data_IF_201198971331
#
_entry.id   IF_201198971331
#
_cell.length_a   1.000
_cell.length_b   1.000
_cell.length_c   1.000
_cell.angle_alpha   90.00
_cell.angle_beta   90.00
_cell.angle_gamma   90.00
#
_symmetry.space_group_name_H-M   'P 1'
#
loop_
_entity.id
_entity.type
_entity.pdbx_description
1 polymer ?
#
# COMPACT_ATOMS: atom_id res chain seq x y z
N UNK A 1 -19.84 -4.15 -3.65
CA UNK A 1 -19.01 -4.21 -4.34
C UNK A 1 -19.57 -3.59 -5.87
N UNK A 2 -19.29 -2.53 -6.66
CA UNK A 2 -19.91 -2.45 -7.66
C UNK A 2 -19.07 -3.14 -8.64
N UNK A 3 -20.29 -4.11 -9.36
CA UNK A 3 -20.55 -5.04 -10.33
C UNK A 3 -19.80 -4.71 -11.66
N UNK A 4 -20.19 -3.19 -12.04
CA UNK A 4 -19.52 -3.03 -13.25
C UNK A 4 -17.74 -2.46 -13.19
N UNK A 5 -17.39 -1.84 -12.19
CA UNK A 5 -16.21 -2.13 -12.25
C UNK A 5 -15.32 -2.84 -11.56
N UNK A 6 -16.24 -4.02 -11.01
CA UNK A 6 -15.31 -5.16 -10.86
C UNK A 6 -14.87 -6.18 -11.93
N UNK A 7 -16.48 -6.22 -12.91
CA UNK A 7 -16.12 -6.68 -14.39
C UNK A 7 -14.93 -6.22 -15.49
N UNK A 8 -15.07 -4.56 -15.23
CA UNK A 8 -13.80 -3.99 -15.84
C UNK A 8 -12.16 -4.19 -15.67
N UNK A 9 -12.31 -4.53 -14.12
CA UNK A 9 -10.95 -4.61 -13.49
C UNK A 9 -10.78 -6.19 -13.93
N UNK A 10 -11.68 -7.24 -14.10
CA UNK A 10 -10.94 -8.22 -14.35
C UNK A 10 -11.16 -8.88 -15.91
N UNK A 11 -11.76 -7.46 -16.63
CA UNK A 11 -11.09 -7.26 -18.26
C UNK A 11 -10.68 -7.19 -18.29
N UNK A 12 -9.37 -6.34 -17.47
CA UNK A 12 -8.33 -5.50 -17.76
C UNK A 12 -6.97 -6.53 -17.20
N UNK A 13 -7.22 -7.52 -16.46
CA UNK A 13 -6.44 -8.34 -15.85
C UNK A 13 -6.33 -9.28 -16.80
N UNK A 14 -7.55 -9.69 -17.52
CA UNK A 14 -7.69 -10.81 -19.05
C UNK A 14 -6.59 -10.44 -20.30
N UNK A 15 -7.12 -8.75 -20.24
CA UNK A 15 -6.45 -8.35 -21.22
C UNK A 15 -4.91 -8.16 -20.98
N UNK A 16 -4.27 -8.13 -20.06
CA UNK A 16 -2.84 -8.47 -19.65
C UNK A 16 -2.62 -9.48 -19.14
N UNK A 17 -2.93 -10.48 -19.46
CA UNK A 17 -2.61 -12.00 -19.65
C UNK A 17 -2.57 -12.87 -18.12
N UNK A 18 -3.26 -12.30 -17.55
CA UNK A 18 -3.08 -12.84 -16.07
C UNK A 18 -3.73 -13.65 -15.80
N UNK A 19 -3.02 -14.63 -14.58
CA UNK A 19 -3.82 -15.90 -14.57
C UNK A 19 -4.72 -15.85 -13.61
N UNK A 20 -6.36 -15.46 -13.39
CA UNK A 20 -7.24 -14.89 -13.38
C UNK A 20 -7.84 -16.42 -12.02
N UNK A 21 -7.08 -17.97 -11.84
CA UNK A 21 -7.47 -18.81 -11.36
C UNK A 21 -6.48 -18.41 -9.96
N UNK A 22 -5.40 -17.52 -10.17
CA UNK A 22 -4.41 -16.99 -9.06
C UNK A 22 -4.61 -15.97 -8.73
N UNK A 23 -4.93 -14.70 -9.59
CA UNK A 23 -5.04 -13.39 -9.24
C UNK A 23 -6.74 -13.26 -8.54
N UNK A 24 -7.95 -13.65 -9.07
CA UNK A 24 -9.07 -13.18 -8.70
C UNK A 24 -9.37 -12.99 -6.95
N UNK A 25 -8.79 -14.07 -6.09
CA UNK A 25 -8.67 -13.25 -4.43
C UNK A 25 -8.12 -12.07 -4.15
N UNK A 26 -6.70 -11.98 -4.51
CA UNK A 26 -6.36 -10.82 -4.38
C UNK A 26 -6.35 -9.90 -5.33
N UNK A 27 -7.37 -9.66 -6.96
CA UNK A 27 -8.06 -8.65 -7.41
C UNK A 27 -9.17 -7.87 -7.01
N UNK A 28 -9.84 -8.82 -6.03
CA UNK A 28 -11.12 -8.47 -5.35
C UNK A 28 -10.49 -7.75 -4.32
N UNK A 29 -9.62 -7.94 -3.54
CA UNK A 29 -8.96 -7.31 -2.57
C UNK A 29 -8.79 -5.51 -2.84
N UNK A 30 -7.92 -5.73 -4.46
CA UNK A 30 -7.35 -4.19 -4.74
C UNK A 30 -8.75 -3.51 -5.33
N UNK A 31 -9.88 -4.60 -6.17
CA UNK A 31 -11.04 -3.62 -6.40
C UNK A 31 -11.67 -2.71 -5.17
N UNK A 32 -11.67 -3.86 -3.62
CA UNK A 32 -12.25 -3.04 -2.83
C UNK A 32 -11.75 -1.89 -2.51
N UNK A 33 -10.25 -1.65 -2.48
CA UNK A 33 -9.45 -0.71 -2.03
C UNK A 33 -9.51 -0.04 -3.26
N UNK A 34 -9.69 0.19 -4.44
CA UNK A 34 -9.45 0.84 -4.89
C UNK A 34 -10.83 1.72 -5.40
N UNK A 35 -12.16 1.17 -5.33
CA UNK A 35 -13.48 1.75 -5.31
C UNK A 35 -13.73 2.98 -3.86
N UNK A 36 -12.95 1.25 -2.53
CA UNK A 36 -13.26 3.17 -1.21
C UNK A 36 -12.45 3.74 -1.57
N UNK A 37 -10.99 3.52 -1.24
CA UNK A 37 -10.26 4.65 -1.34
C UNK A 37 -9.99 6.27 -2.51
N UNK A 38 -10.30 4.89 -3.88
CA UNK A 38 -9.94 6.14 -5.53
C UNK A 38 -11.05 6.68 -6.32
N UNK A 39 -11.75 6.34 -5.71
CA UNK A 39 -13.25 6.38 -6.35
C UNK A 39 -13.68 8.37 -7.02
N UNK A 40 -12.86 8.94 -5.81
CA UNK A 40 -12.89 10.53 -5.99
C UNK A 40 -12.01 10.90 -7.30
N UNK A 41 -11.15 9.72 -8.00
CA UNK A 41 -10.13 10.35 -9.36
C UNK A 41 -10.99 10.39 -10.39
N UNK A 42 -11.52 11.10 -11.21
CA UNK A 42 -11.98 11.85 -12.18
C UNK A 42 -11.29 10.31 -13.71
N UNK A 43 -10.42 9.98 -13.60
CA UNK A 43 -9.57 9.14 -14.76
C UNK A 43 -10.10 7.66 -14.16
N UNK A 44 -11.19 6.74 -14.48
CA UNK A 44 -12.07 5.24 -14.61
C UNK A 44 -10.43 4.74 -15.07
N UNK A 45 -9.85 4.96 -16.03
CA UNK A 45 -8.81 3.80 -16.25
C UNK A 45 -7.69 4.00 -14.94
N UNK A 46 -7.05 5.09 -14.34
CA UNK A 46 -6.44 5.02 -13.42
C UNK A 46 -7.17 4.59 -12.46
N UNK A 47 -8.28 4.44 -12.08
CA UNK A 47 -8.86 3.27 -11.04
C UNK A 47 -8.62 1.71 -11.12
N UNK A 48 -9.10 1.76 -12.11
CA UNK A 48 -8.88 0.29 -12.94
C UNK A 48 -7.33 -0.20 -12.63
N UNK A 49 -6.38 0.74 -12.88
CA UNK A 49 -5.04 0.53 -12.96
C UNK A 49 -4.45 0.11 -12.00
N UNK A 50 -4.78 1.04 -10.73
CA UNK A 50 -4.99 0.66 -9.03
C UNK A 50 -5.39 -0.70 -8.69
N UNK A 51 -6.47 -0.79 -8.98
CA UNK A 51 -6.83 -2.05 -8.73
C UNK A 51 -5.78 -3.56 -8.90
N UNK A 52 -6.00 -3.36 -10.20
CA UNK A 52 -5.20 -4.47 -11.15
C UNK A 52 -4.02 -4.30 -10.04
N UNK A 53 -3.04 -3.16 -9.77
CA UNK A 53 -1.57 -3.12 -9.68
C UNK A 53 -1.71 -3.56 -7.99
N UNK A 54 -2.68 -3.23 -6.80
CA UNK A 54 -3.08 -3.48 -5.81
C UNK A 54 -3.20 -5.07 -5.88
N UNK A 55 -3.91 -5.83 -6.65
CA UNK A 55 -4.17 -7.00 -6.79
C UNK A 55 -3.30 -7.84 -6.79
N UNK A 56 -2.09 -7.38 -7.94
CA UNK A 56 -1.15 -8.18 -8.50
C UNK A 56 -0.05 -7.99 -6.81
N UNK A 57 0.11 -6.91 -6.43
CA UNK A 57 1.37 -7.06 -5.12
C UNK A 57 0.75 -7.48 -4.17
N UNK A 58 -1.13 -7.62 -3.69
CA UNK A 58 -1.24 -8.71 -2.49
C UNK A 58 -0.80 -10.37 -3.44
N UNK A 59 -0.96 -10.58 -4.51
CA UNK A 59 -0.54 -11.59 -5.08
C UNK A 59 0.83 -11.95 -4.93
N UNK A 60 1.74 -11.18 -5.08
CA UNK A 60 2.96 -11.60 -4.63
C UNK A 60 3.34 -11.87 -3.29
N UNK A 61 2.40 -10.78 -2.46
CA UNK A 61 2.98 -10.88 -0.91
C UNK A 61 2.24 -12.51 -0.91
N UNK A 62 1.06 -12.69 -1.22
CA UNK A 62 0.54 -14.33 -0.91
C UNK A 62 2.04 -15.40 -1.44
N UNK A 63 2.42 -14.54 -2.47
CA UNK A 63 3.00 -16.19 -3.22
C UNK A 63 4.82 -16.18 -2.85
N UNK A 64 5.06 -14.97 -1.93
CA UNK A 64 6.63 -14.58 -2.11
C UNK A 64 7.52 -15.56 -1.92
N UNK A 65 7.28 -16.95 -1.09
CA UNK A 65 7.93 -17.74 -1.19
C UNK A 65 7.80 -18.57 -2.28
N UNK A 66 7.05 -19.35 -3.11
CA UNK A 66 7.46 -19.89 -4.17
C UNK A 66 7.82 -18.85 -5.33
N UNK A 67 7.95 -17.42 -5.12
CA UNK A 67 9.27 -16.69 -6.07
C UNK A 67 10.63 -16.09 -5.50
N UNK A 68 11.14 -16.53 -4.23
CA UNK A 68 12.33 -16.01 -3.63
C UNK A 68 13.06 -16.10 -4.37
N UNK A 69 13.57 -16.87 -5.42
CA UNK A 69 14.69 -16.71 -6.15
C UNK A 69 14.05 -15.66 -7.17
N UNK A 70 13.14 -15.00 -7.74
CA UNK A 70 12.07 -14.13 -8.67
C UNK A 70 12.66 -12.80 -7.57
N UNK A 71 12.32 -12.74 -6.75
CA UNK A 71 12.26 -11.04 -5.60
C UNK A 71 13.60 -11.04 -5.70
N UNK A 72 14.49 -11.75 -5.43
CA UNK A 72 16.34 -11.57 -5.04
C UNK A 72 16.68 -11.20 -6.23
N UNK A 73 16.28 -11.11 -7.83
CA UNK A 73 17.02 -10.95 -8.67
C UNK A 73 16.33 -9.89 -9.53
N UNK A 74 14.82 -9.60 -8.98
CA UNK A 74 13.87 -8.64 -9.65
C UNK A 74 14.42 -7.26 -10.07
N UNK A 75 15.16 -6.48 -9.27
CA UNK A 75 15.77 -5.07 -9.66
C UNK A 75 16.55 -4.83 -10.38
N UNK A 76 18.07 -5.86 -10.03
CA UNK A 76 19.01 -6.44 -11.47
C UNK A 76 18.80 -6.81 -12.97
N UNK A 77 17.31 -7.85 -12.94
CA UNK A 77 16.75 -7.88 -14.37
C UNK A 77 16.11 -6.69 -14.54
N UNK A 78 15.06 -6.40 -14.00
CA UNK A 78 14.55 -4.50 -13.90
C UNK A 78 15.29 -3.70 -14.69
N UNK A 79 16.50 -3.44 -14.52
CA UNK A 79 17.58 -2.93 -14.60
C UNK A 79 18.08 -3.18 -15.91
N UNK A 80 18.58 -4.78 -16.26
CA UNK A 80 19.18 -5.10 -17.56
C UNK A 80 18.27 -5.36 -18.38
N UNK A 81 16.83 -5.29 -18.41
CA UNK A 81 15.79 -5.68 -19.13
C UNK A 81 16.03 -7.04 -19.42
N UNK A 82 15.74 -7.48 -18.25
CA UNK A 82 15.91 -9.48 -18.81
C UNK A 82 14.99 -9.92 -18.12
N UNK A 83 13.86 -10.77 -18.60
CA UNK A 83 12.70 -11.17 -18.25
C UNK A 83 12.75 -11.70 -16.75
N UNK A 84 11.66 -10.87 -15.79
CA UNK A 84 11.41 -12.10 -14.63
C UNK A 84 11.56 -13.63 -14.50
N UNK A 85 11.69 -13.95 -13.26
CA UNK A 85 11.66 -15.49 -13.33
C UNK A 85 10.31 -15.78 -12.92
N UNK A 86 9.35 -14.92 -12.64
CA UNK A 86 8.20 -15.46 -12.32
C UNK A 86 7.06 -14.66 -13.15
N UNK A 87 6.09 -14.99 -13.53
CA UNK A 87 5.03 -14.06 -14.38
C UNK A 87 4.42 -13.06 -13.51
N UNK A 88 4.35 -13.20 -12.64
CA UNK A 88 3.75 -12.23 -11.74
C UNK A 88 4.68 -10.98 -11.32
N UNK A 89 5.88 -11.15 -11.84
CA UNK A 89 6.84 -9.74 -11.65
C UNK A 89 7.31 -9.82 -12.85
N UNK A 90 7.27 -10.44 -14.18
CA UNK A 90 7.21 -9.88 -15.56
C UNK A 90 5.55 -8.64 -15.62
N UNK A 91 4.51 -9.06 -15.15
CA UNK A 91 3.61 -8.24 -14.92
C UNK A 91 3.52 -7.41 -14.56
N UNK A 92 4.36 -6.89 -13.40
CA UNK A 92 4.60 -5.91 -12.12
C UNK A 92 5.24 -5.08 -12.97
N UNK A 93 6.32 -5.82 -13.49
CA UNK A 93 7.61 -4.61 -14.56
C UNK A 93 7.03 -4.45 -15.23
N UNK A 94 5.72 -4.91 -16.46
CA UNK A 94 4.89 -4.13 -17.52
C UNK A 94 4.34 -3.19 -17.05
N UNK A 95 3.46 -3.21 -16.27
CA UNK A 95 2.53 -2.18 -15.56
C UNK A 95 3.25 -0.86 -14.94
N UNK A 96 4.86 -0.53 -14.91
CA UNK A 96 5.79 0.29 -14.52
C UNK A 96 6.00 1.38 -15.93
N UNK A 97 5.57 0.73 -17.05
CA UNK A 97 5.45 1.51 -18.63
C UNK A 97 4.68 2.25 -18.61
N UNK A 98 3.30 2.24 -17.98
CA UNK A 98 2.42 3.12 -17.62
C UNK A 98 2.53 4.24 -16.99
N UNK A 99 3.08 4.05 -15.87
CA UNK A 99 3.19 5.27 -14.86
C UNK A 99 3.25 6.23 -15.38
N UNK A 100 4.51 6.99 -15.89
CA UNK A 100 4.97 8.04 -16.41
C UNK A 100 3.62 9.15 -16.88
N UNK A 101 2.73 7.92 -17.82
CA UNK A 101 2.10 8.49 -18.67
C UNK A 101 0.29 8.75 -17.76
N UNK A 102 0.38 8.20 -16.51
CA UNK A 102 -0.53 8.43 -15.88
C UNK A 102 -0.32 8.95 -14.78
N UNK A 103 0.77 9.19 -14.08
CA UNK A 103 0.80 10.17 -13.02
C UNK A 103 1.89 11.79 -13.27
N UNK A 104 2.55 11.27 -14.26
CA UNK A 104 3.90 12.45 -14.60
C UNK A 104 4.99 12.22 -14.35
N UNK A 105 6.14 12.44 -14.49
CA UNK A 105 7.56 12.37 -13.94
C UNK A 105 8.09 12.04 -12.68
N UNK A 106 7.76 12.97 -11.85
CA UNK A 106 7.99 13.06 -10.65
C UNK A 106 7.30 12.05 -9.10
N UNK A 107 6.07 11.65 -9.89
CA UNK A 107 4.99 11.01 -9.35
C UNK A 107 5.47 9.08 -9.81
N UNK A 108 5.72 9.20 -11.02
CA UNK A 108 5.89 7.61 -11.50
C UNK A 108 6.86 7.27 -11.31
N UNK A 109 8.32 8.28 -10.64
CA UNK A 109 9.40 7.94 -9.76
C UNK A 109 9.58 7.33 -8.69
N UNK A 110 8.47 8.35 -8.07
CA UNK A 110 8.41 8.02 -6.53
C UNK A 110 7.38 6.75 -6.32
N UNK A 111 6.32 6.27 -7.03
CA UNK A 111 5.34 4.83 -7.30
C UNK A 111 6.53 4.02 -7.59
N UNK A 112 7.11 4.06 -8.58
CA UNK A 112 8.48 3.08 -9.14
C UNK A 112 9.22 1.89 -8.25
N UNK A 113 9.48 3.93 -7.15
CA UNK A 113 10.77 3.30 -6.29
C UNK A 113 9.89 2.42 -5.03
N UNK A 114 9.14 3.03 -4.88
CA UNK A 114 8.23 2.45 -3.40
C UNK A 114 7.70 0.99 -3.98
N UNK A 115 7.64 0.89 -4.69
CA UNK A 115 7.57 -0.56 -5.98
C UNK A 115 8.90 -1.61 -5.47
N UNK A 116 10.05 -1.04 -5.64
CA UNK A 116 11.28 -1.62 -5.77
C UNK A 116 11.36 -1.62 -4.36
N UNK A 117 11.22 -0.90 -3.38
CA UNK A 117 11.24 -0.97 -1.69
C UNK A 117 10.37 -1.97 -1.57
N UNK A 118 9.20 -2.48 -1.74
CA UNK A 118 8.39 -3.57 -1.45
C UNK A 118 8.68 -4.95 -1.86
N UNK A 119 9.48 -4.95 -2.87
CA UNK A 119 9.83 -5.85 -3.32
C UNK A 119 11.08 -6.59 -2.91
N UNK A 120 11.67 -5.66 -2.03
CA UNK A 120 13.11 -5.65 -1.66
C UNK A 120 12.45 -5.77 0.11
N UNK A 121 11.50 -5.42 0.37
CA UNK A 121 11.35 -5.85 1.20
C UNK A 121 10.63 -6.95 1.59
N UNK A 122 9.85 -7.75 1.17
CA UNK A 122 9.34 -8.74 1.25
C UNK A 122 10.93 -10.05 1.37
N UNK A 123 12.00 -9.30 1.04
CA UNK A 123 13.24 -10.08 1.33
C UNK A 123 13.73 -10.18 2.66
N UNK A 124 13.45 -9.06 3.55
CA UNK A 124 13.73 -8.81 4.66
C UNK A 124 12.95 -9.98 5.30
N UNK A 125 11.59 -9.88 5.27
CA UNK A 125 10.91 -11.06 6.34
C UNK A 125 11.70 -12.44 6.85
N UNK A 126 11.46 -12.89 5.49
CA UNK A 126 12.09 -13.97 6.19
C UNK A 126 13.60 -14.50 6.73
N UNK A 127 15.10 -12.96 6.11
CA UNK A 127 16.06 -13.12 6.60
C UNK A 127 15.88 -12.91 8.04
N UNK A 128 15.14 -11.59 8.15
CA UNK A 128 14.87 -11.40 9.93
C UNK A 128 14.12 -12.46 10.79
N UNK A 129 13.24 -13.19 10.13
CA UNK A 129 12.99 -14.25 10.87
C UNK A 129 13.54 -14.87 12.13
N UNK A 130 12.99 -14.89 13.78
CA UNK A 130 14.34 -15.50 14.59
C UNK A 130 15.53 -15.28 15.04
N UNK A 131 15.94 -13.56 14.54
CA UNK A 131 16.91 -13.20 14.18
C UNK A 131 16.91 -12.08 15.67
N UNK A 132 18.16 -12.32 16.43
CA UNK A 132 18.08 -11.34 17.71
C UNK A 132 17.78 -9.79 17.12
N UNK A 133 17.32 -9.09 16.83
CA UNK A 133 16.96 -8.06 16.57
C UNK A 133 16.96 -6.79 17.80
N UNK A 134 18.27 -6.30 17.95
CA UNK A 134 18.57 -5.43 18.79
C UNK A 134 17.77 -4.17 18.24
N UNK A 135 16.68 -4.09 18.54
CA UNK A 135 16.10 -3.38 17.69
C UNK A 135 16.61 -1.66 18.24
N UNK A 136 16.29 -1.07 17.00
CA UNK A 136 17.10 0.50 17.41
C UNK A 136 15.36 1.07 17.46
N UNK A 137 14.82 1.69 17.84
CA UNK A 137 13.95 2.39 17.69
C UNK A 137 13.12 3.13 16.14
N UNK A 138 14.55 2.89 15.39
CA UNK A 138 13.57 3.23 13.81
C UNK A 138 13.75 2.27 12.99
N UNK A 139 14.28 1.30 13.38
CA UNK A 139 14.28 0.01 12.56
C UNK A 139 12.70 -0.39 12.39
N UNK A 140 11.49 -0.43 12.98
CA UNK A 140 10.44 -1.09 12.94
C UNK A 140 9.96 0.55 11.47
N UNK A 141 9.88 1.36 11.70
CA UNK A 141 9.86 2.17 10.87
C UNK A 141 9.98 2.04 9.41
N UNK A 142 11.92 2.18 9.17
CA UNK A 142 12.16 1.58 8.24
C UNK A 142 11.85 0.90 6.97
N UNK A 143 11.31 -0.58 7.96
CA UNK A 143 10.95 -1.78 7.27
C UNK A 143 9.28 -1.53 7.19
N UNK A 144 8.81 -0.92 7.75
CA UNK A 144 7.33 -0.26 7.43
C UNK A 144 7.20 0.35 6.73
N UNK A 145 8.48 1.37 6.13
CA UNK A 145 7.86 2.35 5.14
C UNK A 145 8.46 1.27 3.95
N UNK A 146 9.34 0.75 4.02
CA UNK A 146 9.66 -0.09 2.53
C UNK A 146 8.66 -1.38 2.42
N UNK A 147 7.74 -2.03 2.87
CA UNK A 147 7.05 -2.85 2.89
C UNK A 147 5.27 -2.02 2.31
N UNK A 148 5.28 -1.42 2.95
CA UNK A 148 3.73 -0.24 3.03
C UNK A 148 3.14 0.20 1.85
N UNK A 149 4.28 0.39 0.67
CA UNK A 149 4.20 0.88 -0.50
C UNK A 149 3.04 2.48 -0.12
N UNK A 150 3.03 2.88 0.71
CA UNK A 150 2.20 3.77 1.09
C UNK A 150 2.64 5.33 -0.08
N UNK A 151 3.71 5.93 0.01
CA UNK A 151 4.55 6.60 -1.05
C UNK A 151 4.02 6.36 -2.43
N UNK A 152 4.31 5.36 -2.76
CA UNK A 152 2.82 5.07 -4.32
C UNK A 152 1.98 5.43 -4.21
N UNK A 153 0.47 4.79 -3.13
CA UNK A 153 -0.72 5.44 -2.73
C UNK A 153 -0.79 6.55 -2.96
N UNK A 154 0.30 7.48 -1.79
CA UNK A 154 -0.16 9.00 -1.55
C UNK A 154 0.37 9.32 -2.70
N UNK A 155 1.19 9.18 -3.86
CA UNK A 155 1.00 9.86 -4.68
C UNK A 155 -0.21 9.37 -6.11
N UNK A 156 -0.99 8.61 -5.99
CA UNK A 156 -2.01 7.88 -6.86
C UNK A 156 -3.33 8.57 -6.17
N UNK A 157 -2.84 9.19 -4.95
CA UNK A 157 -4.22 10.25 -4.26
C UNK A 157 -5.05 11.61 -5.28
N UNK A 158 -3.35 11.47 -5.86
CA UNK A 158 -4.03 13.29 -6.70
C UNK A 158 -4.36 13.36 -8.27
N UNK A 159 -5.44 13.96 -8.85
CA UNK A 159 -5.49 13.72 -10.30
C UNK A 159 -4.27 14.10 -10.98
N UNK A 160 -3.64 13.38 -12.00
CA UNK A 160 -2.39 13.83 -12.82
C UNK A 160 -2.73 15.35 -13.39
N UNK A 161 -3.86 16.05 -13.11
CA UNK A 161 -3.81 16.89 -14.44
C UNK A 161 -3.41 18.37 -12.94
N UNK A 162 -3.35 17.92 -11.61
CA UNK A 162 -3.18 18.75 -10.68
C UNK A 162 -1.28 18.77 -10.59
N UNK A 163 -0.99 20.09 -10.68
CA UNK A 163 0.23 20.55 -9.87
C UNK A 163 1.07 19.82 -9.10
N UNK A 164 2.24 19.32 -9.45
CA UNK A 164 2.65 18.17 -8.30
C UNK A 164 3.11 19.25 -6.72
N UNK A 165 3.57 20.61 -7.18
CA UNK A 165 4.08 21.74 -6.38
C UNK A 165 2.46 22.24 -5.68
N UNK A 166 1.31 20.97 -5.93
CA UNK A 166 -0.16 21.60 -4.85
C UNK A 166 -0.09 20.65 -4.01
N UNK A 167 0.33 19.66 -4.05
CA UNK A 167 0.54 18.20 -3.23
C UNK A 167 1.57 17.58 -2.76
N UNK A 168 2.75 17.41 -3.43
CA UNK A 168 3.67 16.63 -2.79
C UNK A 168 4.14 17.30 -1.22
N UNK A 169 3.98 18.10 -0.79
CA UNK A 169 4.49 17.94 0.63
C UNK A 169 3.67 17.31 1.48
N UNK A 170 2.55 17.28 0.92
CA UNK A 170 1.77 16.41 2.39
C UNK A 170 1.95 14.89 1.75
N UNK A 171 2.81 14.16 1.09
CA UNK A 171 3.02 12.99 0.56
C UNK A 171 3.94 12.19 1.96
N UNK A 172 4.49 12.95 2.55
CA UNK A 172 5.34 12.02 4.05
C UNK A 172 4.28 12.11 5.04
N UNK A 173 3.00 12.70 4.98
CA UNK A 173 2.22 12.90 6.24
C UNK A 173 0.98 12.30 5.76
N UNK A 174 0.76 11.70 4.40
CA UNK A 174 0.00 10.62 3.82
C UNK A 174 0.33 9.69 3.74
N UNK A 175 1.94 9.31 3.63
CA UNK A 175 2.33 7.78 3.55
C UNK A 175 2.11 7.90 5.16
N UNK A 176 2.40 8.09 6.16
CA UNK A 176 2.66 7.91 6.95
C UNK A 176 1.38 7.52 7.59
N UNK A 177 -0.27 8.32 7.35
CA UNK A 177 -0.80 7.84 7.42
C UNK A 177 -1.38 6.74 7.27
N UNK A 178 -1.31 6.36 5.77
CA UNK A 178 -1.64 4.83 5.16
C UNK A 178 -1.04 4.22 5.82
N UNK A 179 0.32 3.86 6.00
CA UNK A 179 1.16 2.62 6.68
C UNK A 179 0.59 2.38 8.10
N UNK A 180 0.34 3.25 8.68
CA UNK A 180 -0.17 3.18 10.62
C UNK A 180 -1.30 3.03 10.07
N UNK A 181 -2.80 3.69 9.64
CA UNK A 181 -4.01 3.33 9.54
C UNK A 181 -4.15 1.67 9.65
N UNK A 182 -3.26 1.35 8.31
CA UNK A 182 -3.27 0.09 8.34
C UNK A 182 -3.17 -0.46 9.42
N UNK A 183 -1.74 -0.49 10.24
CA UNK A 183 -1.49 -1.31 11.63
C UNK A 183 -2.37 -0.83 12.55
N UNK A 184 -2.87 0.08 12.78
CA UNK A 184 -4.06 0.24 13.86
C UNK A 184 -5.39 -0.49 13.62
N UNK A 185 -5.70 -0.70 12.39
CA UNK A 185 -6.71 -1.48 11.99
C UNK A 185 -7.04 -2.84 11.39
N UNK A 186 -5.11 -3.45 11.41
CA UNK A 186 -5.01 -4.84 11.67
C UNK A 186 -4.63 -5.26 12.83
N UNK A 187 -4.31 -4.54 13.55
CA UNK A 187 -4.14 -4.73 14.96
C UNK A 187 -4.61 -6.05 15.75
N UNK A 188 -5.99 -6.10 15.65
CA UNK A 188 -6.73 -6.72 16.31
C UNK A 188 -7.21 -8.50 15.86
N UNK A 189 -6.64 -8.02 14.37
CA UNK A 189 -7.04 -9.85 13.12
C UNK A 189 -5.07 -10.34 13.60
N UNK A 190 -4.07 -9.62 13.76
CA UNK A 190 -2.80 -9.71 13.67
C UNK A 190 -2.90 -10.45 15.31
N UNK A 191 -3.40 -9.79 16.13
CA UNK A 191 -3.18 -10.14 18.19
C UNK A 191 -4.12 -11.78 17.93
N UNK A 192 -5.02 -11.45 17.29
CA UNK A 192 -5.96 -13.18 16.97
C UNK A 192 -5.04 -14.25 16.29
N UNK A 193 -3.81 -13.79 15.98
CA UNK A 193 -3.35 -14.87 14.41
C UNK A 193 -1.89 -15.51 15.65
N UNK A 194 -1.71 -13.82 16.59
CA UNK A 194 -0.54 -14.05 17.28
C UNK A 194 0.97 -13.89 16.49
N UNK A 195 0.71 -13.04 15.82
CA UNK A 195 1.48 -12.06 15.01
C UNK A 195 2.20 -11.38 15.78
N UNK A 196 3.74 -11.38 15.75
CA UNK A 196 4.80 -10.71 16.79
C UNK A 196 5.52 -9.80 16.06
N UNK A 197 5.54 -10.09 14.55
CA UNK A 197 6.63 -9.35 13.30
C UNK A 197 5.63 -8.22 12.47
N UNK A 198 4.94 -7.24 13.27
CA UNK A 198 3.81 -6.32 13.07
C UNK A 198 4.75 -5.36 13.34
N UNK A 199 4.29 -3.86 13.19
CA UNK A 199 5.02 -2.79 13.49
C UNK A 199 4.55 -2.37 15.24
N UNK A 200 3.41 -2.69 15.69
CA UNK A 200 2.92 -2.32 16.29
C UNK A 200 3.92 -2.89 17.66
N UNK A 201 3.77 -4.64 17.55
CA UNK A 201 4.61 -5.49 18.13
C UNK A 201 6.00 -5.09 18.13
N UNK A 202 7.10 -4.75 17.38
CA UNK A 202 8.44 -4.40 16.99
C UNK A 202 8.30 -3.49 17.94
N UNK A 203 7.90 -2.10 17.75
CA UNK A 203 7.50 -0.44 18.12
C UNK A 203 7.69 -0.60 19.99
N UNK A 204 6.19 -1.28 20.00
CA UNK A 204 6.60 -1.68 21.61
C UNK A 204 7.64 -2.06 22.82
N UNK A 205 8.38 -3.17 21.61
CA UNK A 205 9.70 -3.81 22.17
C UNK A 205 10.83 -2.73 22.14
N UNK A 206 10.54 -2.46 20.89
CA UNK A 206 11.56 -1.47 20.56
C UNK A 206 11.93 0.01 21.98
N UNK A 207 10.65 0.47 22.65
CA UNK A 207 10.55 1.65 23.40
C UNK A 207 10.59 1.16 24.86
N UNK A 208 10.40 -0.50 24.77
CA UNK A 208 10.09 -0.93 25.91
C UNK A 208 8.81 -0.84 26.78
N UNK A 209 7.68 -0.29 25.64
CA UNK A 209 6.06 0.06 26.26
C UNK A 209 5.06 -1.70 26.07
N UNK A 210 3.95 -1.41 26.58
CA UNK A 210 3.12 -2.16 26.78
C UNK A 210 2.32 -1.95 24.81
N UNK A 211 2.07 -3.12 24.05
CA UNK A 211 1.41 -2.88 22.74
C UNK A 211 0.08 -1.91 22.86
N UNK A 212 -0.69 -1.83 23.97
CA UNK A 212 -1.61 -1.05 23.48
C UNK A 212 -0.96 0.32 23.95
N UNK A 213 -0.07 0.62 24.46
CA UNK A 213 0.41 1.88 24.71
C UNK A 213 1.10 2.06 23.53
N UNK A 214 1.59 1.70 22.93
CA UNK A 214 2.37 1.87 21.24
C UNK A 214 1.25 1.96 20.38
N UNK A 215 0.24 1.26 20.49
CA UNK A 215 -0.69 1.46 19.44
C UNK A 215 -1.60 3.45 19.76
N UNK A 216 -2.11 3.58 21.23
CA UNK A 216 -2.71 4.68 20.92
C UNK A 216 -1.67 6.08 21.04
N UNK A 217 -0.53 5.72 20.93
CA UNK A 217 0.80 6.73 20.50
C UNK A 217 0.71 6.72 18.97
N UNK A 218 0.72 5.56 18.32
CA UNK A 218 0.39 5.48 16.82
C UNK A 218 -0.81 6.13 16.58
N UNK A 219 -2.09 6.00 17.20
CA UNK A 219 -3.33 6.71 16.49
C UNK A 219 -3.34 8.07 16.70
N UNK A 220 -2.65 8.60 18.15
CA UNK A 220 -2.40 10.13 18.12
C UNK A 220 -1.50 10.71 17.08
N UNK A 221 -0.17 10.07 16.67
CA UNK A 221 0.42 10.31 15.58
C UNK A 221 -0.19 10.17 14.39
N UNK A 222 -0.81 9.16 13.51
CA UNK A 222 -1.23 9.32 12.93
C UNK A 222 -2.60 10.44 12.21
N UNK A 223 -3.43 10.64 13.39
CA UNK A 223 -4.39 11.47 13.42
C UNK A 223 -3.86 12.94 13.58
N UNK A 224 -2.18 13.26 13.96
CA UNK A 224 -1.62 14.02 13.83
C UNK A 224 -1.43 14.48 12.24
N UNK A 225 -0.47 13.15 11.89
CA UNK A 225 -0.44 13.60 10.13
C UNK A 225 -1.83 13.60 9.40
N UNK A 226 -3.17 13.63 9.71
CA UNK A 226 -4.24 13.91 9.10
C UNK A 226 -4.36 15.10 9.32
N UNK A 227 -4.39 15.51 10.42
CA UNK A 227 -4.18 17.14 10.61
C UNK A 227 -3.30 18.26 10.12
N UNK A 228 -1.99 17.69 9.95
CA UNK A 228 -1.52 18.38 9.26
C UNK A 228 -1.76 18.60 7.94
N UNK A 229 -1.85 17.12 7.31
CA UNK A 229 -1.88 17.35 5.92
C UNK A 229 -3.62 18.05 5.43
N UNK A 230 -4.55 18.27 6.02
CA UNK A 230 -5.67 18.94 6.05
C UNK A 230 -5.36 20.43 6.12
N UNK A 231 -4.57 20.82 7.08
CA UNK A 231 -3.69 22.38 7.44
C UNK A 231 -3.01 22.86 6.39
N UNK A 232 -2.16 21.84 5.44
CA UNK A 232 -1.38 22.19 4.37
C UNK A 232 -2.04 22.47 2.93
N UNK A 233 -2.91 21.93 2.86
CA UNK A 233 -3.84 22.18 1.85
C UNK A 233 -4.81 22.61 1.50
N UNK A 234 -5.25 23.36 3.36
CA UNK A 234 -6.30 24.03 3.26
C UNK A 234 -6.55 25.34 2.06
N UNK A 235 -5.38 25.91 1.46
CA UNK A 235 -5.35 26.92 0.07
C UNK A 235 -5.55 26.28 -1.34
N UNK A 236 -5.58 24.66 -1.14
CA UNK A 236 -5.40 24.26 -2.50
C UNK A 236 -7.24 23.22 -2.35
N UNK A 237 -8.13 23.46 -2.42
CA UNK A 237 -9.36 22.85 -2.69
C UNK A 237 -9.65 21.46 -3.40
N UNK A 238 -8.88 21.38 -4.79
CA UNK A 238 -9.30 20.12 -5.35
C UNK A 238 -8.16 19.19 -4.39
N UNK A 239 -6.87 19.47 -4.34
CA UNK A 239 -5.75 18.66 -3.68
C UNK A 239 -6.18 18.05 -1.91
N UNK A 240 -7.17 19.17 -1.26
CA UNK A 240 -7.82 18.60 -0.40
C UNK A 240 -9.13 17.83 -0.32
N UNK A 241 -9.57 18.17 -1.31
CA UNK A 241 -10.65 17.09 -1.83
C UNK A 241 -10.41 15.57 -1.86
N UNK A 242 -9.10 15.55 -2.43
CA UNK A 242 -8.33 14.51 -2.87
C UNK A 242 -8.08 13.52 -1.91
N UNK A 243 -7.61 14.73 -0.96
CA UNK A 243 -6.68 14.15 0.04
C UNK A 243 -7.73 13.26 1.20
N UNK A 244 -8.92 14.39 1.58
CA UNK A 244 -9.79 13.50 2.68
C UNK A 244 -10.82 12.24 1.96
N UNK A 245 -11.21 12.60 1.14
CA UNK A 245 -12.03 11.44 0.08
C UNK A 245 -11.24 10.33 0.32
N UNK A 246 -9.58 10.46 -0.25
CA UNK A 246 -8.99 9.12 0.67
C UNK A 246 -9.14 8.33 1.71
N UNK A 247 -8.55 9.44 2.87
CA UNK A 247 -8.42 8.93 4.00
C UNK A 247 -9.73 8.33 4.49
N UNK A 248 -10.86 9.20 4.07
CA UNK A 248 -11.73 8.54 4.30
C UNK A 248 -12.19 6.95 3.95
N UNK A 249 -12.41 6.89 2.80
CA UNK A 249 -12.17 5.99 1.97
C UNK A 249 -11.28 4.67 2.11
N UNK A 250 -10.54 5.12 2.86
CA UNK A 250 -8.94 4.00 3.37
C UNK A 250 -9.82 3.75 4.61
N UNK A 251 -10.46 4.14 5.48
CA UNK A 251 -11.18 3.76 6.97
C UNK A 251 -11.78 3.04 6.42
N UNK A 252 -13.48 3.37 5.24
CA UNK A 252 -14.07 2.46 4.89
C UNK A 252 -13.37 1.09 4.66
N UNK A 253 -12.83 1.17 3.62
CA UNK A 253 -12.17 -0.53 3.18
C UNK A 253 -11.83 -1.23 4.23
N UNK A 254 -10.99 -0.69 5.10
CA UNK A 254 -10.74 -1.76 6.54
C UNK A 254 -12.41 -1.74 7.80
N UNK A 255 -13.02 -1.03 7.65
CA UNK A 255 -14.27 -1.12 8.41
C UNK A 255 -15.27 -1.89 8.00
N UNK A 256 -15.22 -1.99 6.61
CA UNK A 256 -16.32 -3.00 5.99
C UNK A 256 -15.55 -4.32 5.27
N UNK A 257 -14.25 -4.73 5.58
CA UNK A 257 -13.96 -5.60 5.10
C UNK A 257 -13.49 -6.78 6.07
N UNK A 258 -13.95 -7.54 5.69
CA UNK A 258 -14.35 -9.00 7.14
C UNK A 258 -12.78 -9.78 7.21
N UNK A 259 -12.02 -9.04 6.54
CA UNK A 259 -10.08 -9.15 6.93
C UNK A 259 -9.73 -8.68 8.04
N UNK A 260 -10.33 -7.53 8.34
CA UNK A 260 -10.03 -6.82 9.46
C UNK A 260 -10.64 -7.39 11.01
N UNK A 261 -11.66 -8.35 10.79
CA UNK A 261 -12.65 -8.35 11.90
C UNK A 261 -13.03 -7.47 12.85
N UNK A 262 -13.48 -6.73 12.69
CA UNK A 262 -13.60 -5.02 13.32
C UNK A 262 -14.71 -5.26 13.37
N UNK A 263 -15.62 -5.91 12.62
CA UNK A 263 -17.10 -6.13 13.38
C UNK A 263 -17.23 -6.84 14.65
N UNK A 264 -16.43 -7.28 15.06
CA UNK A 264 -16.34 -8.20 16.41
C UNK A 264 -16.05 -7.29 17.44
N UNK A 265 -15.83 -5.98 17.54
CA UNK A 265 -15.22 -5.12 18.36
C UNK A 265 -15.89 -4.23 19.24
N UNK A 266 -16.99 -4.11 18.47
CA UNK A 266 -18.23 -3.34 19.20
C UNK A 266 -18.22 -1.87 19.37
N UNK A 267 -17.54 -1.47 17.79
CA UNK A 267 -16.47 -0.41 17.90
C UNK A 267 -17.58 0.94 17.43
#
# INVERSE_FOLDING_TARGET
>A
MDETFRADCFADATRRGFNLKLLAGPLDVGIAFAQASFSHLDNYSSQIFIAVWTGLLVHIDDCCELCIDGLKEFTIRFVCREPQKCRALDHLAEMTKELSDRWGAIAANIILAAEIDYIAASMIDPEIKGMEVRLTPDFPQFTREMSGVARAYSCQVFSPSLDVRKWIQVVPDCSYYIDHVNDLLSFYKEELAAESANFVSMHARAEGVSKIEALARLADSTAACYHRGIKLLQSRPEALNAFKSFCSGYIGFHALSPRYKLDQLNL
#
